data_IF_038007693133
#
_entry.id   IF_038007693133
#
_cell.length_a   1.000
_cell.length_b   1.000
_cell.length_c   1.000
_cell.angle_alpha   90.00
_cell.angle_beta   90.00
_cell.angle_gamma   90.00
#
_symmetry.space_group_name_H-M   'P 1'
#
loop_
_entity.id
_entity.type
_entity.pdbx_description
1 polymer ?
#
# COMPACT_ATOMS: atom_id res chain seq x y z
N UNK A 1 -4.63 4.23 -17.97
CA UNK A 1 -3.23 3.86 -17.41
C UNK A 1 -3.26 3.18 -16.58
N UNK A 2 -2.27 2.27 -15.51
CA UNK A 2 -2.55 1.42 -14.84
C UNK A 2 -1.84 2.71 -13.59
N UNK A 3 -2.66 2.51 -12.53
CA UNK A 3 -2.28 3.02 -11.23
C UNK A 3 -1.87 2.67 -9.79
N UNK A 4 -2.02 1.04 -9.41
CA UNK A 4 -1.18 0.50 -8.92
C UNK A 4 -1.34 -0.88 -9.51
N UNK A 5 -0.80 -1.75 -8.42
CA UNK A 5 -0.66 -3.39 -8.70
C UNK A 5 -0.70 -3.98 -7.70
N UNK A 6 -1.35 -5.40 -7.81
CA UNK A 6 -1.34 -6.26 -6.90
C UNK A 6 -0.91 -7.47 -7.81
N UNK A 7 0.37 -8.94 -6.85
CA UNK A 7 0.26 -9.88 -7.16
C UNK A 7 -0.10 -10.81 -6.17
N UNK A 8 -0.24 -12.15 -6.82
CA UNK A 8 -1.29 -12.77 -5.82
C UNK A 8 -1.10 -14.28 -6.95
N UNK A 9 -1.87 -15.63 -6.38
CA UNK A 9 -2.04 -16.72 -7.13
C UNK A 9 -3.95 -16.77 -7.16
N UNK A 10 -4.00 -16.42 -8.64
CA UNK A 10 -5.23 -16.04 -8.45
C UNK A 10 -6.30 -17.53 -9.32
N UNK A 11 -5.66 -18.38 -9.45
CA UNK A 11 -6.12 -19.78 -10.45
C UNK A 11 -5.16 -21.36 -9.51
N UNK A 12 -4.35 -21.12 -8.30
CA UNK A 12 -4.00 -22.04 -7.69
C UNK A 12 -2.79 -22.70 -8.58
N UNK A 13 -2.57 -21.83 -9.56
CA UNK A 13 -1.34 -22.78 -10.24
C UNK A 13 0.15 -22.70 -9.75
N UNK A 14 0.44 -21.83 -8.13
CA UNK A 14 1.92 -21.67 -7.75
C UNK A 14 2.18 -20.78 -8.54
N UNK A 15 2.14 -20.01 -9.55
CA UNK A 15 2.75 -18.56 -10.26
C UNK A 15 2.29 -17.50 -10.08
N UNK A 16 2.73 -16.71 -9.98
CA UNK A 16 2.24 -15.05 -9.55
C UNK A 16 1.59 -14.87 -10.97
N UNK A 17 0.49 -14.16 -10.37
CA UNK A 17 -0.40 -13.30 -11.52
C UNK A 17 -0.52 -12.15 -10.98
N UNK A 18 -0.76 -11.18 -11.80
CA UNK A 18 -0.66 -9.92 -12.02
C UNK A 18 -2.44 -9.22 -12.20
N UNK A 19 -2.36 -8.08 -11.31
CA UNK A 19 -3.76 -7.83 -11.41
C UNK A 19 -3.43 -5.88 -11.15
N UNK A 20 -4.58 -5.22 -12.53
CA UNK A 20 -4.00 -3.66 -12.38
C UNK A 20 -5.30 -2.94 -12.58
N UNK A 21 -5.23 -1.61 -11.94
CA UNK A 21 -6.55 -1.04 -12.16
C UNK A 21 -6.17 -0.02 -13.45
N UNK A 22 -7.33 0.14 -14.47
CA UNK A 22 -7.33 0.91 -15.91
C UNK A 22 -8.10 2.05 -15.28
N UNK A 23 -7.09 3.34 -14.88
CA UNK A 23 -8.09 4.35 -14.64
C UNK A 23 -9.23 4.87 -15.86
N UNK A 24 -8.58 5.09 -16.60
CA UNK A 24 -9.44 5.60 -17.69
C UNK A 24 -10.54 4.38 -18.65
N UNK A 25 -9.85 3.05 -18.38
CA UNK A 25 -10.79 2.58 -19.15
C UNK A 25 -11.92 2.02 -18.27
N UNK A 26 -12.31 2.21 -17.03
CA UNK A 26 -13.01 1.85 -16.51
C UNK A 26 -13.23 0.66 -15.91
N UNK A 27 -11.97 -0.34 -15.69
CA UNK A 27 -11.51 -1.86 -15.90
C UNK A 27 -10.49 -1.95 -14.82
N UNK A 28 -10.54 -3.30 -14.55
CA UNK A 28 -9.25 -3.93 -13.85
C UNK A 28 -8.90 -5.41 -15.01
N UNK A 29 -7.38 -5.20 -14.93
CA UNK A 29 -7.18 -6.81 -15.74
C UNK A 29 -6.34 -7.29 -14.91
N UNK A 30 -6.38 -8.47 -15.18
CA UNK A 30 -5.90 -9.95 -14.61
C UNK A 30 -4.68 -10.43 -15.81
N UNK A 31 -3.87 -10.60 -15.32
CA UNK A 31 -2.80 -11.64 -16.12
C UNK A 31 -2.24 -12.74 -15.25
N UNK A 32 -2.33 -13.77 -15.89
CA UNK A 32 -1.84 -14.88 -15.25
C UNK A 32 -0.69 -15.58 -15.69
N UNK A 33 0.32 -15.39 -14.71
CA UNK A 33 2.02 -15.42 -15.08
C UNK A 33 1.77 -16.94 -14.79
N UNK A 34 3.16 -17.66 -16.25
CA UNK A 34 3.71 -18.63 -16.20
C UNK A 34 4.63 -19.30 -15.30
N UNK A 35 5.09 -18.55 -14.69
CA UNK A 35 6.13 -18.48 -13.90
C UNK A 35 7.62 -18.12 -14.42
N UNK A 36 7.40 -17.82 -15.92
CA UNK A 36 8.79 -17.88 -16.05
C UNK A 36 8.78 -16.05 -17.08
N UNK A 37 8.10 -15.34 -15.93
CA UNK A 37 8.16 -13.89 -16.16
C UNK A 37 7.15 -13.61 -17.52
N UNK A 38 6.87 -14.71 -18.15
CA UNK A 38 5.53 -14.50 -19.43
C UNK A 38 3.95 -14.60 -18.85
N UNK A 39 3.12 -13.52 -19.09
CA UNK A 39 1.74 -13.84 -18.68
C UNK A 39 0.89 -14.39 -19.80
N UNK A 40 -0.38 -14.71 -19.65
CA UNK A 40 -1.25 -14.99 -20.62
C UNK A 40 -2.23 -13.23 -20.75
N UNK A 41 -2.76 -13.67 -22.22
CA UNK A 41 -3.27 -12.33 -22.67
C UNK A 41 -4.05 -11.98 -21.60
N UNK A 42 -4.50 -10.27 -21.46
CA UNK A 42 -5.25 -9.46 -20.17
C UNK A 42 -6.87 -10.17 -20.30
N UNK A 43 -7.43 -10.44 -19.22
CA UNK A 43 -8.68 -10.50 -18.98
C UNK A 43 -9.04 -9.48 -18.38
N UNK A 44 -10.17 -8.40 -18.18
CA UNK A 44 -10.50 -7.53 -18.17
C UNK A 44 -11.96 -7.60 -17.47
N UNK A 45 -12.38 -6.76 -16.70
CA UNK A 45 -13.41 -6.89 -15.63
C UNK A 45 -13.98 -5.27 -15.50
N UNK A 46 -15.23 -4.73 -15.92
CA UNK A 46 -15.50 -3.58 -15.68
C UNK A 46 -16.09 -3.22 -14.27
N UNK A 47 -15.56 -2.57 -13.37
CA UNK A 47 -15.42 -2.46 -11.88
C UNK A 47 -15.95 -0.52 -11.61
N UNK A 48 -16.21 0.23 -13.03
CA UNK A 48 -16.67 1.76 -12.81
C UNK A 48 -15.34 2.54 -13.18
N UNK A 49 -15.87 4.07 -12.66
CA UNK A 49 -15.30 5.30 -13.13
C UNK A 49 -14.45 5.29 -12.46
N UNK A 50 -12.97 5.91 -12.87
CA UNK A 50 -11.98 5.65 -12.51
C UNK A 50 -10.96 5.14 -11.64
N UNK A 51 -10.81 3.76 -11.96
CA UNK A 51 -10.37 2.95 -10.42
C UNK A 51 -8.84 2.83 -10.45
N UNK A 52 -8.40 3.52 -8.76
CA UNK A 52 -7.14 4.01 -8.54
C UNK A 52 -6.26 3.27 -8.00
N UNK A 53 -6.66 1.99 -7.08
CA UNK A 53 -6.03 1.37 -6.42
C UNK A 53 -6.61 -0.05 -6.42
N UNK A 54 -5.75 -0.99 -5.94
CA UNK A 54 -6.03 -2.58 -5.77
C UNK A 54 -5.42 -3.32 -4.85
N UNK A 55 -6.22 -3.93 -4.01
CA UNK A 55 -5.74 -5.39 -3.13
C UNK A 55 -6.28 -6.26 -3.14
N UNK A 56 -5.53 -7.19 -2.33
CA UNK A 56 -5.37 -8.94 -2.56
C UNK A 56 -6.15 -9.57 -1.54
N UNK A 57 -6.68 -10.84 -1.13
CA UNK A 57 -7.08 -11.36 0.19
C UNK A 57 -8.15 -11.91 -0.09
N UNK A 58 -8.42 -13.12 0.82
CA UNK A 58 -9.56 -13.81 1.28
C UNK A 58 -10.40 -13.53 1.81
N UNK A 59 -11.35 -12.68 1.18
CA UNK A 59 -12.40 -11.83 2.12
C UNK A 59 -13.80 -12.69 2.30
N UNK A 60 -13.30 -13.48 2.22
CA UNK A 60 -15.17 -14.20 1.88
C UNK A 60 -14.75 -16.10 2.62
N UNK A 61 -13.27 -16.26 3.27
CA UNK A 61 -12.73 -17.46 3.86
C UNK A 61 -13.10 -18.92 3.33
N UNK A 62 -12.71 -18.58 2.00
CA UNK A 62 -13.04 -19.94 0.96
C UNK A 62 -11.83 -20.54 0.30
N UNK A 63 -10.58 -20.01 0.83
CA UNK A 63 -9.01 -20.21 0.51
C UNK A 63 -9.14 -19.43 -1.01
N UNK A 64 -9.33 -18.91 -1.36
CA UNK A 64 -9.30 -18.15 -2.99
C UNK A 64 -8.76 -16.52 -2.78
N UNK A 65 -7.97 -16.48 -3.87
CA UNK A 65 -7.96 -14.76 -3.99
C UNK A 65 -9.53 -13.97 -4.46
N UNK A 66 -9.40 -12.76 -3.26
CA UNK A 66 -10.43 -12.07 -3.83
C UNK A 66 -9.97 -10.59 -4.31
N UNK A 67 -10.76 -9.71 -4.97
CA UNK A 67 -9.77 -8.71 -5.09
C UNK A 67 -10.81 -7.15 -4.36
N UNK A 68 -10.00 -6.47 -4.04
CA UNK A 68 -10.96 -4.78 -3.83
C UNK A 68 -10.14 -3.65 -4.65
N UNK A 69 -10.96 -2.86 -5.23
CA UNK A 69 -11.06 -2.09 -5.74
C UNK A 69 -11.35 -0.63 -5.55
N UNK A 70 -10.51 0.78 -5.16
CA UNK A 70 -11.45 1.94 -5.14
C UNK A 70 -11.29 2.79 -6.72
N UNK A 71 -12.59 3.42 -6.40
CA UNK A 71 -13.16 3.73 -7.45
C UNK A 71 -13.60 5.44 -6.70
N UNK A 72 -12.36 6.64 -7.45
CA UNK A 72 -12.51 7.76 -7.74
C UNK A 72 -13.99 8.54 -8.23
N UNK A 73 -14.01 8.35 -9.11
CA UNK A 73 -15.26 9.02 -9.85
C UNK A 73 -16.63 8.41 -8.97
N UNK A 74 -17.15 7.50 -8.30
CA UNK A 74 -18.12 6.92 -7.80
C UNK A 74 -17.87 6.79 -6.04
N UNK A 75 -16.74 7.46 -5.36
CA UNK A 75 -16.57 7.68 -3.73
C UNK A 75 -17.15 6.24 -3.66
N UNK A 76 -16.67 5.47 -3.73
CA UNK A 76 -16.85 3.74 -3.71
C UNK A 76 -15.53 3.02 -3.82
N UNK A 77 -15.43 1.47 -2.95
CA UNK A 77 -14.87 0.41 -3.27
C UNK A 77 -15.54 -0.78 -3.89
N UNK A 78 -15.17 -1.49 -4.61
CA UNK A 78 -15.79 -2.47 -5.41
C UNK A 78 -15.03 -3.70 -4.54
N UNK A 79 -15.70 -5.04 -4.65
CA UNK A 79 -15.38 -6.22 -4.45
C UNK A 79 -15.57 -7.29 -5.28
N UNK A 80 -14.82 -8.28 -5.49
CA UNK A 80 -15.12 -8.99 -6.71
C UNK A 80 -14.51 -10.32 -5.96
N UNK A 81 -15.53 -11.12 -5.93
CA UNK A 81 -15.02 -12.26 -4.89
C UNK A 81 -14.56 -13.53 -6.56
N UNK A 82 -13.22 -14.10 -6.38
CA UNK A 82 -12.55 -15.09 -6.90
C UNK A 82 -13.63 -16.65 -6.89
N UNK A 83 -13.01 -17.32 -8.57
CA UNK A 83 -13.15 -18.63 -8.28
C UNK A 83 -12.22 -19.49 -8.16
N UNK A 84 -10.82 -19.06 -8.22
CA UNK A 84 -10.24 -19.68 -8.00
C UNK A 84 -9.08 -20.47 -9.18
N UNK A 85 -9.48 -19.42 -10.23
CA UNK A 85 -9.27 -20.20 -11.61
C UNK A 85 -8.98 -18.64 -12.35
N UNK A 86 -8.45 -17.99 -11.73
CA UNK A 86 -8.36 -16.56 -12.70
C UNK A 86 -9.85 -15.92 -12.92
N UNK A 87 -10.84 -16.21 -12.77
CA UNK A 87 -12.29 -15.31 -12.82
C UNK A 87 -12.81 -15.18 -11.81
N UNK A 88 -13.72 -14.25 -11.85
CA UNK A 88 -14.53 -13.35 -10.71
C UNK A 88 -15.79 -13.34 -10.89
N UNK A 89 -16.43 -12.96 -9.87
CA UNK A 89 -18.35 -12.74 -9.42
C UNK A 89 -18.09 -11.63 -9.86
N UNK A 90 -19.47 -10.82 -10.48
CA UNK A 90 -19.80 -9.40 -10.60
C UNK A 90 -19.63 -8.79 -9.52
N UNK A 91 -19.23 -7.55 -9.12
CA UNK A 91 -18.69 -6.99 -8.83
C UNK A 91 -19.51 -6.48 -7.57
N UNK A 92 -19.30 -6.67 -6.02
CA UNK A 92 -20.04 -6.13 -5.43
C UNK A 92 -19.95 -4.14 -4.54
N UNK A 93 -20.66 -3.28 -4.75
CA UNK A 93 -20.34 -1.91 -4.32
C UNK A 93 -20.30 -1.45 -2.82
N UNK A 94 -19.52 -1.12 -2.52
CA UNK A 94 -19.35 -0.25 -0.85
C UNK A 94 -19.04 1.34 -0.98
N UNK A 95 -20.21 1.94 -0.72
CA UNK A 95 -19.36 3.61 -0.35
C UNK A 95 -18.90 3.81 0.45
N UNK A 96 -17.92 4.34 0.10
CA UNK A 96 -16.30 5.14 1.11
C UNK A 96 -17.00 7.26 1.11
N UNK A 97 -15.84 8.05 1.62
CA UNK A 97 -16.17 9.08 1.38
C UNK A 97 -15.43 9.30 0.01
N UNK A 98 -15.58 10.92 0.13
CA UNK A 98 -14.66 11.24 -1.27
C UNK A 98 -14.04 11.28 -1.61
N UNK A 99 -13.42 10.73 -3.08
CA UNK A 99 -12.32 10.44 -3.66
C UNK A 99 -11.24 9.57 -3.06
N UNK A 100 -11.66 8.56 -3.19
CA UNK A 100 -11.01 6.92 -2.76
C UNK A 100 -9.69 7.04 -3.34
N UNK A 101 -8.61 7.00 -3.13
CA UNK A 101 -7.60 6.92 -4.07
C UNK A 101 -6.84 5.69 -3.69
N UNK A 102 -6.65 5.94 -2.33
CA UNK A 102 -5.56 3.97 -1.72
C UNK A 102 -6.56 2.78 -0.78
N UNK A 103 -6.18 1.59 -1.08
CA UNK A 103 -7.08 0.86 -0.09
C UNK A 103 -5.99 -0.17 0.38
N UNK A 104 -5.99 -0.37 1.63
CA UNK A 104 -5.20 -1.49 2.38
C UNK A 104 -6.39 -2.56 2.95
N UNK A 105 -5.78 -3.51 3.37
CA UNK A 105 -6.77 -4.91 3.71
C UNK A 105 -5.73 -5.38 5.26
N UNK A 106 -6.58 -5.56 6.06
CA UNK A 106 -6.02 -6.90 7.03
C UNK A 106 -6.71 -7.02 8.50
N UNK A 107 -6.82 -7.56 9.15
CA UNK A 107 -7.91 -7.77 10.07
C UNK A 107 -7.45 -7.01 11.66
N UNK A 108 -8.14 -5.92 11.26
CA UNK A 108 -7.81 -4.65 12.29
C UNK A 108 -8.70 -4.83 13.63
N UNK A 109 -9.42 -5.82 13.73
CA UNK A 109 -10.41 -5.86 14.81
C UNK A 109 -10.18 -7.32 15.90
N UNK A 110 -9.10 -8.65 14.89
CA UNK A 110 -8.44 -9.76 15.54
C UNK A 110 -9.91 -10.93 16.00
N UNK A 111 -10.84 -10.51 14.32
CA UNK A 111 -11.80 -11.51 14.37
C UNK A 111 -11.58 -12.71 13.22
N UNK A 112 -10.40 -12.72 12.65
CA UNK A 112 -9.80 -13.40 11.60
C UNK A 112 -10.59 -13.21 10.54
N UNK A 113 -11.04 -12.20 10.50
CA UNK A 113 -11.48 -11.74 8.94
C UNK A 113 -10.53 -10.20 8.11
N UNK A 114 -10.66 -10.68 7.04
CA UNK A 114 -10.24 -9.70 6.42
C UNK A 114 -11.34 -8.15 6.65
N UNK A 115 -10.82 -6.67 7.26
CA UNK A 115 -11.05 -5.39 6.97
C UNK A 115 -10.23 -4.53 5.64
N UNK A 116 -11.29 -3.33 5.63
CA UNK A 116 -10.77 -2.95 4.59
C UNK A 116 -10.53 -1.35 4.93
N UNK A 117 -9.47 -0.77 4.42
CA UNK A 117 -8.86 0.62 4.65
C UNK A 117 -8.69 1.51 3.49
N UNK A 118 -9.68 2.77 3.57
CA UNK A 118 -9.56 3.33 2.49
C UNK A 118 -9.03 4.91 2.78
N UNK A 119 -7.82 5.72 1.48
CA UNK A 119 -7.67 6.53 1.89
C UNK A 119 -8.52 7.44 1.00
N UNK A 120 -9.09 8.95 1.95
CA UNK A 120 -10.55 9.67 1.16
C UNK A 120 -9.31 10.84 0.89
N UNK A 121 -9.02 11.38 -0.38
CA UNK A 121 -8.21 12.83 -0.29
C UNK A 121 -8.35 13.74 0.00
N UNK A 122 -9.71 13.79 -0.66
CA UNK A 122 -10.36 15.75 -1.05
C UNK A 122 -11.31 15.64 0.96
N UNK A 123 -11.69 15.10 1.34
CA UNK A 123 -12.14 14.41 3.00
C UNK A 123 -11.21 14.50 3.99
N UNK A 124 -10.16 14.56 3.93
CA UNK A 124 -8.89 14.79 4.96
C UNK A 124 -9.56 13.26 5.93
N UNK A 125 -10.21 11.96 5.32
CA UNK A 125 -10.23 11.24 6.40
C UNK A 125 -9.81 9.90 5.48
N UNK A 126 -9.53 8.66 6.73
CA UNK A 126 -9.97 7.27 6.16
C UNK A 126 -11.14 6.30 6.55
N UNK A 127 -11.27 5.86 5.92
CA UNK A 127 -12.66 5.09 5.93
C UNK A 127 -12.34 3.55 6.36
N UNK A 128 -12.78 3.16 7.22
CA UNK A 128 -12.85 1.78 7.46
C UNK A 128 -14.09 0.72 7.14
N UNK A 129 -13.95 -0.14 6.56
CA UNK A 129 -15.23 -1.24 6.92
C UNK A 129 -14.63 -2.55 7.36
N UNK A 130 -15.84 -2.93 7.95
CA UNK A 130 -15.30 -4.18 8.49
C UNK A 130 -16.36 -5.17 8.03
N UNK A 131 -14.68 -6.57 7.72
CA UNK A 131 -15.17 -7.49 6.81
C UNK A 131 -16.41 -8.32 7.78
N UNK A 132 -17.62 -9.06 7.51
CA UNK A 132 -17.98 -10.16 7.73
C UNK A 132 -17.39 -11.74 7.46
N UNK A 133 -16.58 -11.84 6.79
CA UNK A 133 -16.04 -13.00 6.58
C UNK A 133 -16.89 -13.72 5.49
N UNK A 134 -17.96 -13.32 4.78
CA UNK A 134 -18.26 -14.32 3.87
C UNK A 134 -18.25 -13.28 2.34
N UNK A 135 -17.43 -12.20 2.41
CA UNK A 135 -17.51 -11.24 1.32
C UNK A 135 -18.50 -9.89 1.08
N UNK A 136 -19.22 -9.70 2.27
CA UNK A 136 -20.00 -8.71 2.88
C UNK A 136 -18.99 -7.54 3.93
N UNK A 137 -19.30 -6.77 3.68
CA UNK A 137 -18.59 -5.48 4.73
C UNK A 137 -19.48 -5.03 5.35
N UNK A 138 -19.52 -4.19 6.98
CA UNK A 138 -20.53 -3.14 7.01
C UNK A 138 -20.10 -1.74 6.55
N UNK A 139 -21.11 -1.07 7.41
CA UNK A 139 -20.71 0.23 6.92
C UNK A 139 -20.05 1.09 7.23
N UNK A 140 -19.30 1.92 6.14
CA UNK A 140 -17.80 2.52 6.60
C UNK A 140 -18.06 3.24 8.25
N UNK A 141 -16.69 3.52 8.75
CA UNK A 141 -16.88 4.59 10.32
C UNK A 141 -15.28 5.33 9.44
N UNK A 142 -15.65 6.51 9.93
CA UNK A 142 -15.04 7.30 9.28
C UNK A 142 -13.77 7.81 10.08
N UNK A 143 -12.67 8.43 9.61
CA UNK A 143 -11.92 9.02 10.85
C UNK A 143 -10.42 9.77 10.23
N UNK A 144 -10.88 11.13 10.89
CA UNK A 144 -10.04 12.25 10.34
C UNK A 144 -8.63 12.26 10.18
N UNK A 145 -8.00 12.32 9.68
CA UNK A 145 -6.16 12.32 8.91
C UNK A 145 -5.72 14.08 8.83
N UNK A 146 -4.53 13.80 8.69
CA UNK A 146 -4.10 15.15 8.22
C UNK A 146 -4.93 15.12 6.50
N UNK A 147 -4.16 16.42 6.04
CA UNK A 147 -5.14 16.50 4.71
C UNK A 147 -3.98 16.16 3.74
N UNK A 148 -5.08 15.74 2.76
CA UNK A 148 -5.25 15.11 1.61
C UNK A 148 -4.28 13.36 1.77
N UNK A 149 -5.14 12.54 1.97
CA UNK A 149 -4.00 11.10 2.73
C UNK A 149 -3.93 10.40 1.48
N UNK A 150 -2.70 10.21 1.14
CA UNK A 150 -2.36 9.72 -0.07
C UNK A 150 -1.74 8.10 -0.46
N UNK A 151 -1.74 7.82 0.92
CA UNK A 151 -1.53 6.05 1.24
C UNK A 151 -2.12 5.74 2.10
N UNK A 152 -2.20 4.07 2.62
CA UNK A 152 -2.31 3.79 3.84
C UNK A 152 -2.21 2.73 3.64
N UNK A 153 -1.58 1.79 4.75
CA UNK A 153 -1.14 1.03 5.25
C UNK A 153 -1.29 0.52 6.51
N UNK A 154 -1.36 -0.93 7.04
CA UNK A 154 -1.38 -1.23 8.23
C UNK A 154 0.05 -2.55 9.00
N UNK A 155 -0.05 -2.45 9.84
CA UNK A 155 1.23 -3.18 10.56
C UNK A 155 1.34 -2.81 12.25
N UNK A 156 1.83 -3.78 12.76
CA UNK A 156 1.96 -3.53 14.30
C UNK A 156 3.16 -3.15 14.47
N UNK A 157 3.12 -1.48 15.13
CA UNK A 157 4.10 -0.62 15.35
C UNK A 157 4.66 -0.18 16.64
N UNK A 158 3.46 -1.16 17.81
CA UNK A 158 3.96 -1.45 19.19
C UNK A 158 4.43 -2.49 19.34
N UNK A 159 4.46 -3.92 18.95
CA UNK A 159 4.54 -5.39 19.26
C UNK A 159 3.79 -5.89 19.93
N UNK A 160 2.02 -5.01 19.95
CA UNK A 160 0.76 -5.93 20.54
C UNK A 160 -0.08 -6.77 20.07
N UNK A 161 0.12 -7.37 18.99
CA UNK A 161 -0.19 -8.07 18.32
C UNK A 161 -1.43 -7.67 16.87
N UNK A 162 -1.84 -5.97 17.45
CA UNK A 162 -3.11 -5.50 16.84
C UNK A 162 -2.03 -4.81 15.02
N UNK A 163 -3.01 -4.67 14.57
CA UNK A 163 -2.34 -3.95 13.60
C UNK A 163 -3.33 -2.68 13.98
N UNK A 164 -1.74 -1.53 14.08
CA UNK A 164 -1.98 -0.16 13.76
C UNK A 164 -2.20 -0.01 12.15
N UNK A 165 -2.90 1.30 11.88
CA UNK A 165 -3.09 2.22 10.72
C UNK A 165 -2.22 3.68 10.48
N UNK A 166 -1.46 3.38 9.34
CA UNK A 166 -0.64 4.19 8.84
C UNK A 166 -0.65 4.88 8.00
N UNK A 167 -0.86 6.83 7.83
CA UNK A 167 -1.38 7.14 6.85
C UNK A 167 -0.48 8.20 5.90
N UNK A 168 0.08 8.61 5.57
CA UNK A 168 0.97 9.69 5.02
C UNK A 168 -0.36 10.79 4.26
N UNK A 169 -0.16 12.33 4.55
CA UNK A 169 -0.81 12.82 4.25
C UNK A 169 0.12 14.20 3.52
N UNK A 170 -0.44 14.50 2.31
CA UNK A 170 0.23 14.63 1.07
C UNK A 170 0.43 16.21 1.43
N UNK A 171 -0.41 16.83 1.79
CA UNK A 171 -1.10 18.30 1.83
C UNK A 171 -0.36 18.98 3.34
N UNK A 172 -0.01 18.03 4.19
CA UNK A 172 0.04 18.72 5.59
C UNK A 172 2.00 18.50 5.53
N UNK A 173 2.45 17.45 5.09
CA UNK A 173 3.39 16.74 4.64
C UNK A 173 3.74 16.06 6.74
N UNK A 174 2.62 15.18 6.51
CA UNK A 174 2.75 14.21 7.38
C UNK A 174 2.71 12.78 7.46
N UNK A 175 2.42 11.95 8.49
CA UNK A 175 2.29 10.75 8.46
C UNK A 175 1.51 10.66 9.81
N UNK A 176 -0.30 10.24 9.54
CA UNK A 176 -0.80 9.87 10.81
C UNK A 176 -0.49 8.47 10.85
N UNK A 177 -0.76 7.95 12.61
CA UNK A 177 -0.57 6.64 12.81
C UNK A 177 -1.94 6.09 13.72
N UNK A 178 -2.74 5.40 13.67
CA UNK A 178 -3.90 5.48 14.38
C UNK A 178 -3.85 4.02 15.32
N UNK A 179 -3.75 4.02 16.67
CA UNK A 179 -4.24 2.63 16.95
C UNK A 179 -4.88 1.59 16.85
N UNK A 180 -4.31 0.54 16.95
CA UNK A 180 -5.51 -0.52 16.70
C UNK A 180 -6.28 -1.03 17.82
N UNK A 181 -7.21 -1.11 17.81
CA UNK A 181 -8.04 -1.77 19.35
C UNK A 181 -9.14 -2.59 18.78
N UNK A 182 -9.23 -3.56 19.91
CA UNK A 182 -9.82 -4.38 19.90
C UNK A 182 -11.37 -4.40 19.13
N UNK A 183 -12.14 -3.15 19.61
CA UNK A 183 -13.46 -2.24 19.34
C UNK A 183 -13.78 -1.62 18.02
N UNK A 184 -12.45 -1.29 16.90
CA UNK A 184 -12.32 -0.81 16.06
C UNK A 184 -12.50 0.93 16.82
N UNK A 185 -11.95 1.36 18.10
CA UNK A 185 -11.94 2.23 18.48
C UNK A 185 -10.46 2.82 18.06
N UNK A 186 -10.49 3.36 16.63
CA UNK A 186 -9.06 4.17 16.69
C UNK A 186 -8.78 5.47 16.96
N UNK A 187 -7.95 5.04 18.47
CA UNK A 187 -7.33 6.22 19.73
C UNK A 187 -6.26 7.05 18.90
N UNK A 188 -5.89 7.84 19.33
CA UNK A 188 -4.81 8.76 19.69
C UNK A 188 -3.98 8.28 18.54
N UNK A 189 -4.05 9.93 17.39
CA UNK A 189 -3.09 9.97 16.23
C UNK A 189 -1.46 10.50 16.83
N UNK A 190 -0.52 9.52 16.34
CA UNK A 190 0.81 9.95 16.45
C UNK A 190 0.83 10.37 15.11
N UNK A 191 1.46 11.55 15.29
CA UNK A 191 1.47 12.80 14.01
C UNK A 191 3.14 12.94 13.69
N UNK A 192 3.76 12.22 12.71
CA UNK A 192 5.10 12.39 12.55
C UNK A 192 5.05 13.28 10.84
N UNK A 193 5.99 14.64 11.35
CA UNK A 193 6.37 15.63 10.43
C UNK A 193 7.97 15.18 9.14
N UNK A 194 7.41 14.92 8.00
CA UNK A 194 7.88 14.77 6.89
C UNK A 194 8.92 15.17 6.29
N UNK A 195 9.07 16.97 7.31
CA UNK A 195 9.72 18.25 6.27
C UNK A 195 8.68 19.14 5.64
N UNK A 196 9.39 20.74 6.01
CA UNK A 196 7.91 21.40 5.43
C UNK A 196 7.93 21.42 3.97
N UNK A 197 6.59 20.88 3.28
CA UNK A 197 6.20 21.00 1.68
C UNK A 197 6.82 19.83 1.04
N UNK A 198 7.11 18.88 1.98
CA UNK A 198 7.63 17.62 1.40
C UNK A 198 7.05 16.90 0.42
N UNK A 199 5.81 17.05 0.70
CA UNK A 199 4.67 16.49 0.29
C UNK A 199 4.68 14.61 -0.38
N UNK A 200 4.63 13.89 1.04
CA UNK A 200 4.94 12.28 1.16
C UNK A 200 4.21 11.64 0.17
N UNK A 201 3.97 10.90 -0.16
CA UNK A 201 3.42 10.18 -1.44
C UNK A 201 3.23 8.60 -0.71
N UNK A 202 3.67 8.01 -0.60
CA UNK A 202 3.72 6.43 -0.53
C UNK A 202 5.16 6.20 1.10
N UNK A 203 4.71 5.15 1.66
CA UNK A 203 5.82 4.95 2.45
C UNK A 203 5.98 2.78 2.68
N UNK A 204 6.86 2.74 3.01
CA UNK A 204 7.46 1.45 3.88
C UNK A 204 7.72 1.16 5.42
N UNK A 205 7.05 -0.28 5.86
CA UNK A 205 7.14 -0.36 7.00
C UNK A 205 8.30 -1.61 7.27
N UNK A 206 9.32 -1.75 7.87
CA UNK A 206 10.56 -2.50 8.48
C UNK A 206 11.45 -2.18 9.61
N UNK A 207 12.06 -3.20 9.56
CA UNK A 207 13.72 -3.09 11.09
C UNK A 207 14.46 -2.34 9.89
N UNK A 208 14.97 -1.22 10.03
CA UNK A 208 15.92 -0.87 9.35
C UNK A 208 17.11 -0.49 10.03
N UNK A 209 17.03 -0.84 11.28
CA UNK A 209 18.11 -0.96 12.41
C UNK A 209 18.65 -1.85 13.24
N UNK A 210 17.88 -2.77 12.89
CA UNK A 210 17.94 -4.62 13.30
C UNK A 210 17.62 -4.29 14.94
N UNK A 211 16.85 -3.26 15.43
CA UNK A 211 16.59 -3.55 17.09
C UNK A 211 15.13 -4.17 17.23
N UNK A 212 14.49 -4.69 16.00
CA UNK A 212 13.31 -5.36 16.00
C UNK A 212 12.00 -4.52 16.44
N UNK A 213 12.15 -3.32 16.12
CA UNK A 213 10.73 -2.25 16.09
C UNK A 213 10.54 -2.02 14.88
N UNK A 214 9.60 -1.68 14.15
CA UNK A 214 8.96 -1.62 13.01
C UNK A 214 9.49 0.23 12.93
N UNK A 215 9.72 0.72 11.86
CA UNK A 215 10.31 2.03 11.39
C UNK A 215 9.54 2.16 10.44
N UNK A 216 9.37 4.02 9.92
CA UNK A 216 9.20 3.88 8.89
C UNK A 216 9.95 4.84 7.93
N UNK A 217 10.18 4.47 6.63
CA UNK A 217 10.53 4.68 5.61
C UNK A 217 9.66 5.67 4.34
N UNK A 218 9.37 6.84 4.22
CA UNK A 218 8.59 7.52 3.56
C UNK A 218 9.10 8.56 2.24
N UNK A 219 8.60 8.09 1.20
CA UNK A 219 9.07 8.95 0.10
C UNK A 219 8.37 10.44 -0.11
N UNK A 220 9.68 10.95 -0.20
CA UNK A 220 8.78 12.48 -0.59
C UNK A 220 8.86 13.09 -1.64
N UNK A 221 7.75 13.30 -2.50
CA UNK A 221 7.96 13.96 -3.61
C UNK A 221 8.27 15.23 -4.08
N UNK A 222 8.15 15.49 -3.44
CA UNK A 222 8.80 17.91 -3.64
C UNK A 222 10.23 17.64 -3.21
N UNK A 223 10.42 17.11 -1.84
CA UNK A 223 11.59 17.44 -2.23
C UNK A 223 12.87 16.19 -2.09
N UNK A 224 12.64 15.45 -3.11
CA UNK A 224 13.46 14.26 -3.40
C UNK A 224 13.99 13.40 -2.18
N UNK A 225 13.21 12.77 -1.57
CA UNK A 225 14.10 12.09 -1.02
C UNK A 225 13.12 11.16 -0.58
N UNK A 226 13.80 9.82 0.19
CA UNK A 226 13.19 9.32 1.55
C UNK A 226 13.19 9.75 2.25
N UNK A 227 12.94 9.72 3.49
CA UNK A 227 13.17 9.73 4.91
C UNK A 227 12.57 8.52 6.17
N UNK A 228 13.40 8.37 6.66
CA UNK A 228 13.52 7.23 7.82
C UNK A 228 13.31 7.85 9.13
N UNK A 229 12.46 7.26 9.50
CA UNK A 229 12.09 7.09 11.48
C UNK A 229 12.14 5.94 12.04
N UNK A 230 13.16 6.12 13.44
CA UNK A 230 13.50 4.66 13.31
C UNK A 230 12.22 4.91 14.91
N UNK A 231 11.66 3.47 15.23
CA UNK A 231 10.70 3.31 16.22
C UNK A 231 11.15 3.08 17.10
N UNK A 232 10.68 3.20 18.39
CA UNK A 232 10.82 2.49 19.74
C UNK A 232 10.03 1.66 19.86
N UNK A 233 8.98 1.06 19.41
CA UNK A 233 8.30 -0.22 19.73
C UNK A 233 6.81 0.44 20.59
N UNK A 234 6.55 1.63 20.43
CA UNK A 234 5.61 2.44 21.40
C UNK A 234 5.05 3.88 20.82
N UNK A 235 5.04 3.31 20.09
CA UNK A 235 4.43 5.21 18.82
C UNK A 235 5.57 5.89 19.27
N UNK A 236 6.50 6.33 19.67
CA UNK A 236 7.48 7.17 19.41
C UNK A 236 8.94 6.59 18.35
N UNK A 237 9.10 7.97 17.70
CA UNK A 237 10.19 7.76 16.51
C UNK A 237 10.59 8.95 16.88
N UNK A 238 12.00 8.35 16.19
CA UNK A 238 13.44 9.35 15.98
C UNK A 238 12.62 10.13 14.69
N UNK A 239 13.73 11.66 15.16
CA UNK A 239 13.20 12.75 13.41
C UNK A 239 13.67 12.01 12.64
N UNK A 240 12.96 12.50 11.47
CA UNK A 240 13.33 12.18 10.41
C UNK A 240 14.49 12.07 10.03
N UNK A 241 15.40 11.05 9.48
CA UNK A 241 16.77 10.75 8.63
C UNK A 241 16.71 10.49 7.35
N UNK A 242 17.05 11.74 5.84
CA UNK A 242 17.23 11.86 5.03
C UNK A 242 18.16 11.37 4.00
N UNK A 243 17.57 11.00 2.87
CA UNK A 243 18.40 10.43 1.99
C UNK A 243 17.88 10.60 0.13
N UNK A 244 18.77 11.37 -0.41
CA UNK A 244 18.16 12.03 -1.88
C UNK A 244 18.44 10.97 -2.66
N UNK A 245 17.16 11.19 -3.16
CA UNK A 245 17.03 10.40 -4.80
C UNK A 245 16.86 10.93 -5.90
N UNK A 246 16.05 9.97 -6.97
CA UNK A 246 15.75 10.48 -8.09
C UNK A 246 14.69 11.48 -8.03
N UNK A 247 13.76 12.65 -8.79
CA UNK A 247 13.01 13.39 -9.11
C UNK A 247 11.65 12.60 -8.64
N UNK A 248 10.65 13.52 -7.77
CA UNK A 248 9.37 12.96 -7.75
C UNK A 248 9.14 11.11 -7.45
N UNK A 249 9.49 10.97 -6.71
CA UNK A 249 9.66 9.65 -5.94
C UNK A 249 8.27 9.56 -5.43
N UNK A 250 7.53 8.25 -6.10
CA UNK A 250 5.50 8.08 -5.91
C UNK A 250 5.56 6.66 -4.93
N UNK A 251 6.69 5.69 -5.41
CA UNK A 251 6.66 4.25 -4.96
C UNK A 251 7.83 4.10 -4.44
N UNK A 252 7.57 3.39 -2.96
CA UNK A 252 8.36 2.84 -2.12
C UNK A 252 7.91 1.22 -1.94
N UNK A 253 9.17 0.45 -1.85
CA UNK A 253 9.07 -1.02 -1.58
C UNK A 253 10.27 -1.53 -0.59
N UNK A 254 10.50 -2.36 0.07
CA UNK A 254 11.59 -3.06 0.73
C UNK A 254 11.56 -4.34 0.87
N UNK A 255 12.67 -4.65 0.82
CA UNK A 255 13.01 -6.42 1.44
C UNK A 255 14.68 -6.48 0.91
N UNK A 256 14.99 -7.43 1.57
CA UNK A 256 16.63 -8.06 1.47
C UNK A 256 17.46 -8.14 0.02
N UNK A 257 17.50 -7.64 -0.62
CA UNK A 257 17.41 -7.62 -1.99
C UNK A 257 18.89 -7.98 -2.67
N UNK A 258 19.94 -7.57 -1.48
CA UNK A 258 21.32 -8.15 -1.87
C UNK A 258 21.88 -9.73 -1.24
N UNK A 259 21.15 -10.13 -0.31
CA UNK A 259 21.47 -11.04 1.00
C UNK A 259 22.24 -10.83 2.04
N UNK A 260 22.29 -9.84 2.34
CA UNK A 260 22.68 -9.60 3.45
C UNK A 260 22.06 -9.64 4.83
N UNK A 261 20.74 -9.98 4.76
CA UNK A 261 20.03 -9.95 5.99
C UNK A 261 19.76 -8.58 6.46
N UNK A 262 20.07 -7.48 5.92
CA UNK A 262 19.58 -6.09 6.03
C UNK A 262 18.39 -5.45 4.91
N UNK A 263 17.23 -4.72 5.75
CA UNK A 263 16.67 -4.51 4.79
C UNK A 263 17.14 -3.48 3.77
N UNK A 264 16.88 -3.80 2.60
CA UNK A 264 17.35 -2.25 1.80
C UNK A 264 15.61 -1.61 0.66
N UNK A 265 16.29 -0.57 0.27
CA UNK A 265 14.41 -0.34 0.17
C UNK A 265 14.85 0.24 -1.30
N UNK A 266 13.64 -0.20 -2.17
CA UNK A 266 13.72 0.09 -3.85
C UNK A 266 12.59 1.68 -3.96
N UNK A 267 12.75 2.67 -4.61
CA UNK A 267 12.16 3.75 -4.88
C UNK A 267 11.86 4.20 -6.49
N UNK A 268 10.51 4.49 -6.88
CA UNK A 268 10.00 4.71 -8.60
C UNK A 268 10.04 5.86 -8.29
N UNK A 269 11.13 6.55 -9.49
CA UNK A 269 11.26 8.07 -9.53
C UNK A 269 10.56 8.51 -10.62
N UNK A 270 8.90 9.37 -10.74
CA UNK A 270 8.83 8.96 -11.61
C UNK A 270 9.32 10.29 -13.24
N UNK A 271 9.71 11.49 -12.88
CA UNK A 271 10.58 12.37 -13.51
C UNK A 271 11.64 11.78 -13.87
N UNK A 272 12.20 10.80 -13.22
CA UNK A 272 13.77 10.77 -13.84
C UNK A 272 13.72 9.34 -14.62
N UNK A 273 12.15 8.62 -14.66
CA UNK A 273 12.41 7.23 -15.52
C UNK A 273 13.42 6.38 -15.09
N UNK A 274 13.91 6.43 -13.37
CA UNK A 274 14.76 5.42 -12.33
C UNK A 274 13.86 4.73 -11.25
N UNK A 275 14.42 3.47 -11.09
CA UNK A 275 14.34 3.33 -10.28
C UNK A 275 15.75 3.02 -8.82
N UNK A 276 15.43 3.60 -7.69
CA UNK A 276 16.93 3.75 -6.77
C UNK A 276 16.31 2.67 -5.76
N UNK A 277 17.40 2.03 -5.52
CA UNK A 277 17.77 1.29 -4.83
C UNK A 277 19.00 1.27 -3.95
N UNK A 278 18.81 1.51 -2.42
CA UNK A 278 19.24 1.65 -1.33
C UNK A 278 19.84 1.06 -0.60
N UNK A 279 20.80 0.67 -0.61
CA UNK A 279 21.08 -0.60 0.18
C UNK A 279 21.46 -0.08 1.68
N UNK A 280 21.00 -1.07 2.42
CA UNK A 280 20.58 -0.89 3.98
C UNK A 280 21.87 -1.06 4.87
N UNK A 281 22.66 -0.15 5.95
CA UNK A 281 23.61 -0.37 6.56
C UNK A 281 23.03 -1.17 8.00
N UNK A 282 22.33 -1.17 8.11
CA UNK A 282 21.51 -2.32 9.63
C UNK A 282 21.51 -1.51 10.80
N UNK A 283 21.58 0.05 10.51
CA UNK A 283 21.56 1.16 11.47
C UNK A 283 20.87 2.29 11.16
N UNK A 284 19.91 2.10 10.24
CA UNK A 284 18.75 3.34 10.03
C UNK A 284 19.61 3.67 8.53
N UNK A 285 20.84 3.78 8.08
CA UNK A 285 21.57 4.27 7.42
C UNK A 285 21.28 3.84 5.76
N UNK A 286 21.55 4.31 4.92
CA UNK A 286 21.31 3.53 3.15
C UNK A 286 22.57 4.12 2.27
N UNK A 287 23.57 4.16 2.89
CA UNK A 287 25.31 4.76 2.17
C UNK A 287 25.49 4.99 0.73
N UNK A 288 24.64 3.60 0.30
CA UNK A 288 25.00 3.05 -1.20
C UNK A 288 23.81 3.11 -1.89
N UNK A 289 23.63 3.56 -2.84
CA UNK A 289 22.28 4.15 -4.04
C UNK A 289 22.91 3.51 -4.75
N UNK A 290 21.93 2.74 -5.67
CA UNK A 290 22.18 2.31 -7.37
C UNK A 290 20.90 2.83 -7.78
N UNK A 291 21.30 3.49 -9.21
CA UNK A 291 20.38 3.53 -9.92
C UNK A 291 20.04 2.81 -11.09
N UNK A 292 18.83 2.42 -11.73
CA UNK A 292 18.08 1.68 -12.99
C UNK A 292 17.50 2.59 -13.83
N UNK A 293 17.67 3.07 -14.99
CA UNK A 293 16.69 3.49 -15.89
C UNK A 293 15.84 2.42 -16.28
N UNK A 294 14.43 3.21 -16.29
CA UNK A 294 13.86 2.84 -16.99
C UNK A 294 13.54 3.45 -18.60
N UNK A 295 12.24 2.73 -19.21
CA UNK A 295 12.43 3.16 -20.34
C UNK A 295 12.25 4.85 -20.83
N UNK A 296 12.50 5.24 -21.61
CA UNK A 296 12.34 7.03 -22.17
C UNK A 296 10.83 7.27 -22.13
N UNK A 297 10.25 8.25 -20.81
CA UNK A 297 9.41 8.26 -20.45
C UNK A 297 8.44 7.51 -20.12
N UNK A 298 8.97 6.53 -19.25
CA UNK A 298 7.98 5.51 -19.06
C UNK A 298 7.14 5.75 -16.89
N UNK A 299 7.79 6.67 -17.10
CA UNK A 299 6.69 6.96 -15.66
C UNK A 299 6.87 6.62 -14.44
N UNK A 300 7.94 5.72 -13.69
CA UNK A 300 7.38 4.20 -12.66
C UNK A 300 6.70 5.03 -11.97
N UNK A 301 5.47 4.34 -11.58
CA UNK A 301 4.74 4.63 -10.67
C UNK A 301 4.74 3.30 -9.43
N UNK A 302 4.98 2.56 -9.56
CA UNK A 302 4.88 2.01 -8.62
C UNK A 302 6.00 0.46 -8.63
N UNK A 303 6.77 0.22 -7.35
CA UNK A 303 7.37 -1.21 -7.16
C UNK A 303 7.16 -1.99 -5.99
N UNK A 304 7.31 -3.09 -6.20
CA UNK A 304 6.71 -4.09 -4.97
C UNK A 304 8.18 -5.17 -5.02
N UNK A 305 8.08 -5.34 -3.57
CA UNK A 305 9.37 -6.32 -3.11
C UNK A 305 8.48 -8.02 -2.88
N UNK A 306 8.16 -9.02 -3.74
CA UNK A 306 8.36 -10.23 -3.06
C UNK A 306 8.85 -10.82 -1.73
N UNK A 307 8.26 -9.96 -0.66
CA UNK A 307 9.19 -11.26 0.65
C UNK A 307 8.11 -12.06 0.76
N UNK A 308 8.81 -12.93 1.30
CA UNK A 308 8.35 -14.44 1.49
C UNK A 308 7.41 -14.64 2.77
N UNK A 309 6.49 -13.55 2.75
CA UNK A 309 5.41 -13.61 4.27
C UNK A 309 4.12 -13.14 3.68
N UNK A 310 3.00 -15.18 3.44
CA UNK A 310 2.01 -14.41 3.10
C UNK A 310 1.16 -14.57 4.37
N UNK A 311 0.05 -13.56 4.23
CA UNK A 311 -0.89 -13.31 5.19
C UNK A 311 -1.24 -14.50 6.45
#
# INVERSE_FOLDING_TARGET
APQSIAVGDFNNDTCLDIVVPNFGDQTVSILLGYGNGSFDNQKTYSIGDDPMCVAVGDFNNDGLLDIVVTNDGRNSVRILLGYGNGSFRDETAYSTDSHAIFVSVGDFNNDNRLDIVIANWDKNTISVLIGHGNGSFGHQRTYSTGSSPTFVTVGDLNNDTRLDIVVVNNGDSTVSIFLGHRNLALEKQVTLITGTGSQPRSFALGDFNNDNQTDIAVVNSRTNNVGIFLGYGNYSFTNQTTFLTGTTPISIATGDLNKDNILDIIIANHDTDSIGVFLGAGNGSFPVQKVFMTSYKSQPIAVAVCLAWIW
#
